data_IF_461648322187
#
_entry.id   IF_461648322187
#
_cell.length_a   1.000
_cell.length_b   1.000
_cell.length_c   1.000
_cell.angle_alpha   90.00
_cell.angle_beta   90.00
_cell.angle_gamma   90.00
#
_symmetry.space_group_name_H-M   'P 1'
#
loop_
_entity.id
_entity.type
_entity.pdbx_description
1 polymer ?
#
# COMPACT_ATOMS: atom_id res chain seq x y z
N UNK A 1 -16.18 4.07 -8.71
CA UNK A 1 -16.27 3.17 -7.61
C UNK A 1 -15.18 3.83 -6.52
N UNK A 2 -15.18 2.99 -5.49
CA UNK A 2 -13.95 3.57 -4.51
C UNK A 2 -13.71 2.33 -3.44
N UNK A 3 -12.30 2.11 -3.60
CA UNK A 3 -11.50 1.17 -2.74
C UNK A 3 -11.06 2.05 -1.73
N UNK A 4 -11.37 1.02 -0.65
CA UNK A 4 -10.79 1.89 0.94
C UNK A 4 -9.71 0.77 1.77
N UNK A 5 -8.83 1.04 1.65
CA UNK A 5 -7.85 0.18 2.80
C UNK A 5 -8.31 0.76 4.17
N UNK A 6 -8.48 -0.32 4.78
CA UNK A 6 -8.70 0.29 6.25
C UNK A 6 -7.42 0.25 7.10
N UNK A 7 -6.68 0.42 7.76
CA UNK A 7 -5.38 0.23 8.25
C UNK A 7 -5.64 0.58 9.48
N UNK A 8 -4.94 0.12 10.22
CA UNK A 8 -5.19 0.10 11.81
C UNK A 8 -4.07 -0.29 12.21
N UNK A 9 -2.92 0.21 12.47
CA UNK A 9 -1.61 0.12 13.21
C UNK A 9 -1.91 0.90 14.84
N UNK A 10 -1.37 0.11 15.48
CA UNK A 10 -1.21 0.55 17.09
C UNK A 10 -0.01 0.15 17.75
N UNK A 11 1.11 1.06 17.79
CA UNK A 11 2.13 0.34 18.84
C UNK A 11 2.46 -0.07 19.77
N UNK A 12 2.85 -0.99 20.30
CA UNK A 12 2.56 -1.45 21.54
C UNK A 12 3.11 -0.87 22.73
N UNK A 13 4.56 -0.50 22.17
CA UNK A 13 5.11 0.37 23.04
C UNK A 13 5.61 1.73 23.15
N UNK A 14 5.83 2.78 24.03
CA UNK A 14 6.51 3.88 23.01
C UNK A 14 7.71 3.88 22.43
N UNK A 15 7.61 4.49 21.27
CA UNK A 15 8.78 4.51 20.09
C UNK A 15 8.40 2.65 19.61
N UNK A 16 7.77 2.16 19.46
CA UNK A 16 7.20 1.49 18.45
C UNK A 16 6.67 1.87 17.30
N UNK A 17 7.73 2.40 16.25
CA UNK A 17 7.62 3.06 15.09
C UNK A 17 8.04 1.81 13.56
N UNK A 18 6.94 2.34 12.85
CA UNK A 18 6.91 1.37 11.79
C UNK A 18 7.20 2.23 10.36
N UNK A 19 7.17 1.57 9.15
CA UNK A 19 7.10 2.35 8.09
C UNK A 19 5.86 1.68 7.21
N UNK A 20 4.91 2.61 6.66
CA UNK A 20 3.87 1.81 5.91
C UNK A 20 4.32 1.89 4.68
N UNK A 21 3.92 0.77 3.55
CA UNK A 21 4.04 0.22 2.50
C UNK A 21 2.63 0.35 2.08
N UNK A 22 2.17 0.79 0.71
CA UNK A 22 1.16 0.19 0.12
C UNK A 22 1.26 0.27 -1.41
N UNK A 23 0.92 -0.93 -1.49
CA UNK A 23 0.98 -1.57 -3.00
C UNK A 23 -0.14 -1.92 -3.69
N UNK A 24 0.03 -2.01 -4.95
CA UNK A 24 -1.24 -2.85 -5.90
C UNK A 24 -0.62 -3.85 -7.00
N UNK A 25 -1.03 -5.38 -6.76
CA UNK A 25 -0.74 -6.08 -7.27
C UNK A 25 -1.66 -5.77 -8.69
N UNK A 26 -1.63 -5.58 -10.09
CA UNK A 26 -2.13 -5.25 -11.29
C UNK A 26 -2.76 -7.11 -11.76
N UNK A 27 -3.47 -6.78 -13.03
CA UNK A 27 -4.18 -8.34 -13.15
C UNK A 27 -2.67 -9.29 -14.18
N UNK A 28 -1.95 -8.57 -14.14
CA UNK A 28 -0.79 -8.80 -15.15
C UNK A 28 0.41 -9.58 -14.29
N UNK A 29 -0.05 -9.90 -12.97
CA UNK A 29 0.91 -10.21 -11.96
C UNK A 29 2.28 -9.44 -11.25
N UNK A 30 1.98 -7.76 -11.46
CA UNK A 30 2.69 -6.60 -11.52
C UNK A 30 2.25 -5.77 -10.15
N UNK A 31 3.62 -5.63 -9.89
CA UNK A 31 3.47 -4.83 -8.81
C UNK A 31 3.92 -2.61 -8.91
N UNK A 32 3.40 -2.31 -8.22
CA UNK A 32 3.05 -0.97 -8.11
C UNK A 32 3.20 -0.37 -6.91
N UNK A 33 3.92 0.04 -6.39
CA UNK A 33 4.36 0.93 -5.00
C UNK A 33 3.61 2.58 -4.65
N UNK A 34 2.80 3.05 -4.06
CA UNK A 34 2.72 3.96 -3.80
C UNK A 34 3.96 5.08 -3.49
N UNK A 35 4.37 5.71 -3.91
CA UNK A 35 5.21 7.11 -3.23
C UNK A 35 4.61 8.16 -2.48
N UNK A 36 5.85 8.63 -1.53
CA UNK A 36 5.39 10.06 -0.92
C UNK A 36 5.04 11.45 -1.35
N UNK A 37 5.39 10.99 -3.00
CA UNK A 37 4.97 11.84 -3.98
C UNK A 37 4.22 12.20 -4.43
N UNK A 38 3.56 13.44 -4.77
CA UNK A 38 2.09 14.25 -5.02
C UNK A 38 2.26 14.14 -6.97
N UNK A 39 2.80 14.09 -7.41
CA UNK A 39 3.00 13.57 -9.16
C UNK A 39 3.56 12.17 -9.14
N UNK A 40 2.70 11.92 -10.22
CA UNK A 40 2.69 10.71 -10.55
C UNK A 40 3.01 9.23 -9.11
N UNK A 41 2.16 9.18 -8.48
CA UNK A 41 1.94 8.75 -6.76
C UNK A 41 2.30 6.52 -7.18
N UNK A 42 2.15 6.25 -8.09
CA UNK A 42 2.66 4.93 -8.01
C UNK A 42 3.96 5.01 -9.07
N UNK A 43 4.54 3.87 -8.33
CA UNK A 43 6.00 3.87 -9.29
C UNK A 43 6.16 2.30 -9.37
N UNK A 44 7.31 1.48 -10.35
CA UNK A 44 7.83 0.30 -10.23
C UNK A 44 8.57 0.19 -9.17
N UNK A 45 9.56 0.79 -8.73
CA UNK A 45 10.16 0.90 -7.99
C UNK A 45 9.39 0.61 -6.36
N UNK A 46 9.71 -0.37 -5.41
CA UNK A 46 9.58 -0.67 -4.10
C UNK A 46 10.38 0.58 -3.45
N UNK A 47 9.10 1.05 -2.50
CA UNK A 47 9.55 1.89 -1.62
C UNK A 47 8.61 2.26 -0.39
N UNK A 48 8.65 2.80 0.63
CA UNK A 48 7.76 2.71 1.78
C UNK A 48 6.94 4.65 1.21
N UNK A 49 5.66 4.20 1.47
CA UNK A 49 4.98 5.73 1.07
C UNK A 49 4.81 6.49 2.68
N UNK A 50 4.99 6.47 3.45
CA UNK A 50 5.06 6.97 4.88
C UNK A 50 6.43 6.30 5.76
N UNK A 51 7.06 7.07 6.93
CA UNK A 51 8.16 6.80 7.35
C UNK A 51 7.81 7.39 8.86
N UNK A 52 8.59 6.15 9.73
CA UNK A 52 8.51 6.38 11.22
C UNK A 52 7.32 6.55 11.63
N UNK A 53 6.01 6.35 11.79
CA UNK A 53 4.97 6.00 12.03
C UNK A 53 4.74 5.91 13.63
N UNK A 54 4.15 6.74 14.37
CA UNK A 54 4.22 6.07 15.96
C UNK A 54 2.77 5.08 16.24
N UNK A 55 1.65 5.05 15.51
CA UNK A 55 0.53 4.64 15.28
C UNK A 55 -0.25 5.45 14.68
N UNK A 56 -1.27 4.75 13.68
CA UNK A 56 -1.98 5.00 12.44
C UNK A 56 -3.18 4.08 12.52
N UNK A 57 -4.16 4.81 12.83
CA UNK A 57 -5.25 4.50 12.56
C UNK A 57 -6.45 5.27 11.64
N UNK A 58 -6.33 4.68 10.19
CA UNK A 58 -7.23 5.11 8.81
C UNK A 58 -7.89 4.90 8.01
N UNK A 59 -8.82 5.21 7.29
CA UNK A 59 -9.36 4.65 6.50
C UNK A 59 -8.59 5.37 5.03
N UNK A 60 -7.49 4.42 4.70
CA UNK A 60 -6.47 4.97 3.07
C UNK A 60 -7.73 4.88 1.89
N UNK A 61 -8.16 5.93 1.45
CA UNK A 61 -8.75 6.40 -0.05
C UNK A 61 -7.76 5.79 -0.67
N UNK A 62 -7.37 5.03 -1.78
CA UNK A 62 -6.65 4.30 -2.64
C UNK A 62 -6.83 5.29 -3.92
N UNK A 63 -8.69 5.30 -4.30
CA UNK A 63 -8.74 5.54 -5.56
C UNK A 63 -8.64 6.84 -5.94
N UNK A 64 -8.34 8.15 -4.93
CA UNK A 64 -7.87 9.52 -5.56
C UNK A 64 -6.66 9.20 -6.46
N UNK A 65 -5.92 8.52 -6.34
CA UNK A 65 -4.36 8.09 -6.76
C UNK A 65 -4.34 7.24 -8.16
N UNK A 66 -5.42 6.61 -8.12
CA UNK A 66 -5.61 5.16 -9.25
C UNK A 66 -6.32 5.39 -9.98
N UNK A 67 -6.29 5.83 -11.45
CA UNK A 67 -6.94 5.54 -12.05
C UNK A 67 -6.86 4.06 -13.18
N UNK A 68 -7.79 3.94 -13.63
CA UNK A 68 -7.56 2.62 -14.23
C UNK A 68 -7.42 2.71 -15.48
N UNK A 69 -6.52 2.74 -16.62
CA UNK A 69 -6.27 3.13 -18.14
C UNK A 69 -7.29 1.99 -19.09
N UNK A 70 -7.40 2.52 -20.53
CA UNK A 70 -8.19 1.86 -20.94
C UNK A 70 -7.42 0.44 -21.48
N UNK A 71 -8.17 -0.88 -20.95
CA UNK A 71 -7.89 -2.30 -21.46
C UNK A 71 -6.93 -2.77 -20.49
N UNK A 72 -6.91 -2.26 -19.09
CA UNK A 72 -6.32 -2.38 -18.00
C UNK A 72 -7.58 -2.94 -17.01
N UNK A 73 -8.94 -3.20 -17.67
CA UNK A 73 -9.58 -3.83 -16.35
C UNK A 73 -9.13 -5.43 -15.73
N UNK A 74 -9.76 -5.83 -14.83
CA UNK A 74 -9.24 -6.96 -14.29
C UNK A 74 -9.17 -7.08 -12.58
N UNK A 75 -8.57 -8.29 -12.26
CA UNK A 75 -8.35 -8.54 -10.85
C UNK A 75 -7.14 -7.71 -10.29
N UNK A 76 -7.89 -6.73 -9.00
CA UNK A 76 -6.57 -5.65 -8.91
C UNK A 76 -6.52 -6.50 -7.08
N UNK A 77 -5.49 -6.71 -6.61
CA UNK A 77 -4.89 -6.30 -4.90
C UNK A 77 -4.38 -5.36 -4.62
N UNK A 78 -4.65 -4.92 -3.63
CA UNK A 78 -4.63 -3.61 -2.93
C UNK A 78 -3.78 -3.79 -1.48
N UNK A 79 -2.85 -3.60 -1.00
CA UNK A 79 -1.84 -4.36 -0.13
C UNK A 79 -1.59 -2.66 0.79
N UNK A 80 -1.71 -3.22 2.43
CA UNK A 80 -1.07 -2.00 3.39
C UNK A 80 -0.11 -2.84 4.15
N UNK A 81 1.29 -2.87 4.07
CA UNK A 81 1.84 -3.07 4.95
C UNK A 81 3.09 -2.32 5.75
N UNK A 82 2.35 -2.72 7.21
CA UNK A 82 3.83 -1.97 7.94
C UNK A 82 4.32 -2.78 8.46
N UNK A 83 5.56 -2.34 8.19
CA UNK A 83 7.54 -2.83 8.64
C UNK A 83 8.46 -2.08 9.61
N UNK A 84 9.30 -2.72 10.16
CA UNK A 84 10.26 -2.04 10.91
C UNK A 84 10.95 -0.78 9.88
N UNK A 85 11.29 0.18 11.07
CA UNK A 85 11.79 1.53 10.21
C UNK A 85 12.94 0.88 9.30
N UNK A 86 13.10 1.61 7.71
CA UNK A 86 14.24 1.62 7.07
C UNK A 86 14.20 -0.02 6.51
N UNK A 87 13.26 -1.10 6.69
CA UNK A 87 13.41 -2.05 6.07
C UNK A 87 12.31 -2.26 4.93
N UNK A 88 12.86 -3.43 4.23
CA UNK A 88 12.08 -3.47 2.60
C UNK A 88 11.66 -4.90 2.62
N UNK A 89 10.19 -5.13 3.01
CA UNK A 89 9.58 -6.40 2.79
C UNK A 89 9.94 -6.91 1.82
N UNK A 90 9.96 -6.81 0.89
CA UNK A 90 10.39 -7.59 -0.74
C UNK A 90 11.79 -8.06 -0.98
N UNK A 91 12.77 -7.44 0.03
CA UNK A 91 14.35 -8.24 0.31
C UNK A 91 13.97 -9.41 1.84
N UNK A 92 13.05 -8.91 2.69
CA UNK A 92 13.13 -9.65 3.93
C UNK A 92 11.62 -9.48 4.41
N UNK A 93 10.78 -10.65 4.49
CA UNK A 93 9.34 -10.41 4.57
C UNK A 93 9.47 -10.25 5.99
N UNK A 94 10.41 -11.17 6.91
CA UNK A 94 10.64 -11.23 8.33
C UNK A 94 9.94 -9.44 9.18
N UNK A 95 10.62 -8.85 8.46
CA UNK A 95 10.52 -7.25 9.34
C UNK A 95 8.52 -6.99 8.97
N UNK A 96 7.87 -7.73 8.15
CA UNK A 96 6.78 -7.08 8.07
C UNK A 96 5.91 -7.39 9.59
N UNK A 97 5.54 -6.17 10.23
CA UNK A 97 4.52 -6.50 11.42
C UNK A 97 3.05 -6.50 11.04
N UNK A 98 2.79 -6.07 10.48
CA UNK A 98 0.98 -5.67 10.26
C UNK A 98 0.77 -5.87 8.55
N UNK A 99 0.06 -6.62 7.51
CA UNK A 99 -0.78 -6.73 6.37
C UNK A 99 -2.02 -6.79 6.50
N UNK A 100 -2.55 -5.29 5.25
CA UNK A 100 -3.91 -5.37 5.44
C UNK A 100 -4.11 -5.97 3.52
N UNK A 101 -4.99 -6.48 3.13
CA UNK A 101 -5.35 -6.75 1.67
C UNK A 101 -6.50 -6.53 1.42
N UNK A 102 -6.84 -6.17 -0.23
CA UNK A 102 -8.41 -6.05 -0.13
C UNK A 102 -8.33 -6.05 -2.04
N UNK A 103 -9.36 -7.10 -1.97
CA UNK A 103 -9.43 -7.57 -3.83
C UNK A 103 -10.19 -6.73 -4.33
N UNK A 104 -10.09 -6.13 -5.61
CA UNK A 104 -11.58 -5.90 -6.76
C UNK A 104 -11.37 -6.12 -7.57
N UNK A 105 -12.20 -5.85 -8.25
CA UNK A 105 -12.50 -6.20 -10.08
C UNK A 105 -12.84 -4.37 -10.24
N UNK A 106 -11.69 -4.14 -10.83
CA UNK A 106 -11.85 -2.93 -11.48
C UNK A 106 -12.36 -2.73 -13.09
N UNK A 107 -13.28 -2.88 -13.75
CA UNK A 107 -13.86 -2.34 -15.22
C UNK A 107 -13.35 -0.89 -15.78
N UNK A 108 -12.98 -0.89 -16.33
CA UNK A 108 -12.75 0.52 -17.41
C UNK A 108 -13.72 0.14 -18.55
N UNK A 109 -15.19 0.60 -18.49
CA UNK A 109 -16.31 0.71 -19.42
C UNK A 109 -16.22 1.93 -20.13
#
# INVERSE_FOLDING_TARGET
MKVDLKVDFTGNHPGDQVDLWVAVLLPEDYFIFLTPYSFNPFRPTPQAFQTNLDSMKTVFPIIPYFEVQAGMGGNYTFYAVFTEIGQNPIKNGTVIRQITQVDTILSNR
#
